data_IF_340361231811
#
_entry.id   IF_340361231811
#
_cell.length_a   1.000
_cell.length_b   1.000
_cell.length_c   1.000
_cell.angle_alpha   90.00
_cell.angle_beta   90.00
_cell.angle_gamma   90.00
#
_symmetry.space_group_name_H-M   'P 1'
#
loop_
_entity.id
_entity.type
_entity.pdbx_description
1 polymer ?
#
# COMPACT_ATOMS: atom_id res chain seq x y z
N UNK A 1 -16.71 3.98 -15.21
CA UNK A 1 -15.53 3.70 -14.71
C UNK A 1 -15.51 4.66 -13.67
N UNK A 2 -15.63 4.26 -12.51
CA UNK A 2 -15.36 5.00 -11.35
C UNK A 2 -13.93 5.90 -11.49
N UNK A 3 -13.44 7.19 -11.27
CA UNK A 3 -12.16 7.38 -10.25
C UNK A 3 -11.71 7.69 -9.25
N UNK A 4 -10.48 7.05 -8.45
CA UNK A 4 -10.05 7.36 -7.41
C UNK A 4 -8.50 7.90 -7.26
N UNK A 5 -8.51 9.04 -6.14
CA UNK A 5 -7.46 9.23 -5.70
C UNK A 5 -6.99 7.90 -4.52
N UNK A 6 -5.48 7.27 -4.70
CA UNK A 6 -5.29 6.39 -3.68
C UNK A 6 -4.05 7.35 -2.95
N UNK A 7 -4.34 7.08 -1.80
CA UNK A 7 -2.83 7.22 -0.75
C UNK A 7 -1.98 6.08 -0.77
N UNK A 8 -1.07 6.19 -0.83
CA UNK A 8 -0.59 4.69 0.22
C UNK A 8 -1.00 3.72 0.67
N UNK A 9 -1.36 4.38 2.19
CA UNK A 9 -2.23 3.96 3.16
C UNK A 9 -3.40 2.48 3.06
N UNK A 10 -3.77 3.32 1.59
CA UNK A 10 -5.15 2.74 0.77
C UNK A 10 -4.73 1.02 0.12
N UNK A 11 -3.74 1.22 -0.52
CA UNK A 11 -3.07 -0.05 -0.95
C UNK A 11 -1.28 -0.40 -0.49
N UNK A 12 -1.05 0.07 0.81
CA UNK A 12 -0.23 -0.65 1.29
C UNK A 12 -0.35 -1.70 1.67
N UNK A 13 -2.05 -1.66 3.12
CA UNK A 13 -2.45 -3.02 3.75
C UNK A 13 -2.21 -4.68 2.55
N UNK A 14 -2.45 -4.46 1.14
CA UNK A 14 -2.09 -5.32 0.16
C UNK A 14 -1.17 -6.31 0.23
N UNK A 15 0.20 -5.95 1.24
CA UNK A 15 1.33 -6.26 0.78
C UNK A 15 1.60 -6.65 2.18
N UNK A 16 1.19 -6.45 3.50
CA UNK A 16 1.59 -6.30 4.65
C UNK A 16 0.81 -7.62 5.31
N UNK A 17 1.39 -8.57 6.50
CA UNK A 17 0.98 -9.37 6.84
C UNK A 17 -0.27 -9.14 7.76
N UNK A 18 -1.40 -9.36 8.26
CA UNK A 18 -2.39 -9.28 8.93
C UNK A 18 -2.63 -7.54 9.29
N UNK A 19 -2.88 -6.61 8.23
CA UNK A 19 -3.32 -5.44 8.23
C UNK A 19 -4.91 -5.69 8.25
N UNK A 20 -5.70 -5.09 8.91
CA UNK A 20 -6.84 -4.95 9.36
C UNK A 20 -7.90 -4.61 7.96
N UNK A 21 -7.17 -3.73 6.99
CA UNK A 21 -7.62 -3.54 5.83
C UNK A 21 -7.36 -4.27 4.83
N UNK A 22 -6.48 -5.11 4.60
CA UNK A 22 -6.36 -5.80 3.73
C UNK A 22 -6.85 -6.30 2.71
N UNK A 23 -8.20 -6.96 2.99
CA UNK A 23 -9.13 -7.36 1.78
C UNK A 23 -9.90 -5.97 1.10
N UNK A 24 -9.57 -5.32 2.21
CA UNK A 24 -9.94 -3.30 0.97
C UNK A 24 -9.42 -3.56 0.23
N UNK A 25 -7.74 -3.32 0.30
CA UNK A 25 -6.42 -2.78 -0.56
C UNK A 25 -6.44 -4.34 -1.84
N UNK A 26 -6.77 -4.97 -1.44
CA UNK A 26 -6.99 -6.08 -2.28
C UNK A 26 -7.93 -6.33 -3.32
N UNK A 27 -9.34 -5.70 -2.97
CA UNK A 27 -10.27 -5.68 -3.98
C UNK A 27 -9.92 -4.12 -4.46
N UNK A 28 -9.43 -3.40 -4.29
CA UNK A 28 -9.04 -1.96 -4.95
C UNK A 28 -8.16 -2.16 -6.32
N UNK A 29 -6.91 -3.24 -5.63
CA UNK A 29 -6.64 -3.69 -6.98
C UNK A 29 -6.72 -4.20 -7.81
N UNK A 30 -7.38 -5.80 -7.36
CA UNK A 30 -8.23 -6.49 -8.56
C UNK A 30 -9.54 -5.32 -9.13
N UNK A 31 -9.95 -4.85 -8.99
CA UNK A 31 -11.56 -3.92 -9.53
C UNK A 31 -10.26 -2.67 -10.94
N UNK A 32 -8.84 -2.35 -9.99
CA UNK A 32 -8.53 -1.79 -10.90
C UNK A 32 -7.52 -2.72 -12.32
N UNK A 33 -7.31 -3.71 -11.42
CA UNK A 33 -6.60 -5.04 -12.77
C UNK A 33 -7.98 -5.37 -14.03
N UNK A 34 -9.21 -5.54 -12.97
CA UNK A 34 -10.25 -5.72 -14.21
C UNK A 34 -10.96 -4.49 -14.99
N UNK A 35 -10.10 -3.17 -14.70
CA UNK A 35 -10.42 -2.20 -15.47
C UNK A 35 -11.94 -1.08 -15.22
N UNK A 36 -11.91 -2.15 -13.76
CA UNK A 36 -13.65 -1.34 -13.32
C UNK A 36 -13.42 -0.37 -12.73
N UNK A 37 -12.06 0.06 -12.20
CA UNK A 37 -11.39 1.44 -11.20
C UNK A 37 -10.64 1.63 -11.89
N UNK A 38 -9.90 3.44 -12.28
CA UNK A 38 -9.24 4.25 -12.63
C UNK A 38 -8.41 4.62 -11.25
N UNK A 39 -7.18 3.98 -10.59
CA UNK A 39 -6.72 4.46 -9.65
C UNK A 39 -5.33 5.42 -10.22
N UNK A 40 -6.27 6.93 -9.88
CA UNK A 40 -5.07 7.78 -9.61
C UNK A 40 -4.41 7.91 -8.62
N UNK A 41 -3.05 8.73 -8.73
CA UNK A 41 -2.00 8.69 -7.59
C UNK A 41 -0.99 9.66 -7.63
N UNK A 42 -0.81 10.05 -6.73
CA UNK A 42 0.50 11.36 -6.15
C UNK A 42 1.44 10.37 -7.11
N UNK A 43 2.69 11.48 -7.81
CA UNK A 43 3.76 10.92 -8.70
C UNK A 43 4.33 9.79 -7.47
N UNK A 44 4.35 10.27 -5.90
CA UNK A 44 4.82 10.00 -4.69
C UNK A 44 4.44 8.46 -4.50
N UNK A 45 3.21 8.49 -4.61
CA UNK A 45 3.01 7.00 -4.22
C UNK A 45 3.77 5.38 -4.52
N UNK A 46 4.85 5.40 -5.55
CA UNK A 46 5.55 4.60 -5.56
C UNK A 46 6.71 3.88 -4.50
N UNK A 47 7.18 5.72 -3.86
CA UNK A 47 8.02 6.11 -3.04
C UNK A 47 7.41 5.43 -1.70
N UNK A 48 6.61 5.97 -1.42
CA UNK A 48 5.52 6.15 0.38
C UNK A 48 5.49 4.23 0.05
N UNK A 49 5.09 3.63 -0.57
CA UNK A 49 4.36 2.30 -0.76
C UNK A 49 5.78 1.26 -0.36
N UNK A 50 7.22 1.74 -1.28
CA UNK A 50 8.44 1.23 -0.96
C UNK A 50 9.09 1.63 0.24
N UNK A 51 8.70 2.80 0.80
CA UNK A 51 9.12 3.03 2.12
C UNK A 51 7.78 2.16 3.15
N UNK A 52 7.17 2.04 3.04
CA UNK A 52 6.25 1.65 4.13
C UNK A 52 6.44 -0.18 4.12
N UNK A 53 7.09 -0.77 2.81
CA UNK A 53 7.30 -1.82 2.85
C UNK A 53 8.61 -2.22 3.44
N UNK A 54 9.61 -1.20 2.83
CA UNK A 54 11.01 -1.20 3.73
C UNK A 54 10.98 -1.12 5.39
N UNK A 55 10.01 -0.54 5.83
CA UNK A 55 10.15 -0.20 7.28
C UNK A 55 8.92 -1.11 7.99
N UNK A 56 8.29 -1.82 7.14
CA UNK A 56 7.71 -3.35 7.94
C UNK A 56 8.92 -4.09 7.76
N UNK A 57 9.80 -4.63 7.06
CA UNK A 57 11.08 -5.45 7.01
C UNK A 57 12.01 -4.85 8.35
N UNK A 58 12.66 -3.90 7.90
CA UNK A 58 13.81 -3.16 8.59
C UNK A 58 13.72 -2.95 9.61
N UNK A 59 12.32 -2.13 9.70
CA UNK A 59 12.51 -0.29 10.56
C UNK A 59 12.91 0.71 10.24
N UNK A 60 12.35 1.45 11.23
CA UNK A 60 12.90 3.28 10.67
C UNK A 60 14.90 3.16 10.33
N UNK A 61 15.21 3.98 9.30
CA UNK A 61 16.33 4.08 9.09
C UNK A 61 16.84 4.87 10.34
N UNK A 62 18.16 4.26 10.98
CA UNK A 62 18.82 4.77 12.10
C UNK A 62 17.83 3.88 13.47
N UNK A 63 17.15 3.69 13.61
CA UNK A 63 16.60 2.38 14.69
C UNK A 63 16.90 0.96 14.95
N UNK A 64 17.44 0.53 15.67
CA UNK A 64 17.80 -1.20 15.76
C UNK A 64 16.66 -1.67 15.54
N UNK A 65 16.12 -3.00 14.99
CA UNK A 65 15.54 -3.64 14.41
C UNK A 65 15.12 -3.91 15.91
N UNK A 66 13.51 -3.76 16.06
CA UNK A 66 13.25 -4.75 17.84
C UNK A 66 12.90 -5.55 16.96
N UNK A 67 13.27 -6.84 17.35
CA UNK A 67 12.96 -8.58 16.63
C UNK A 67 12.07 -8.57 17.61
N UNK A 68 11.11 -9.44 16.91
CA UNK A 68 9.91 -9.80 18.17
C UNK A 68 11.05 -10.78 19.31
#
# INVERSE_FOLDING_TARGET
>A
MKRVVADASALLPAWLPQEEHQAYADELIQLHADGELELCAPMLLAYEILNGLYLAVRGKAGQVPGLP
#
